data_IF_403953323486
#
_entry.id   IF_403953323486
#
_cell.length_a   1.000
_cell.length_b   1.000
_cell.length_c   1.000
_cell.angle_alpha   90.00
_cell.angle_beta   90.00
_cell.angle_gamma   90.00
#
_symmetry.space_group_name_H-M   'P 1'
#
loop_
_entity.id
_entity.type
_entity.pdbx_description
1 polymer ?
#
# COMPACT_ATOMS: atom_id res chain seq x y z
N UNK A 1 -1.04 9.82 -7.50
CA UNK A 1 0.13 9.99 -6.36
C UNK A 1 0.84 8.91 -5.70
N UNK A 2 1.43 8.59 -4.90
CA UNK A 2 1.89 7.44 -4.46
C UNK A 2 3.29 6.75 -3.64
N UNK A 3 3.85 5.90 -4.07
CA UNK A 3 4.66 5.39 -3.01
C UNK A 3 6.26 5.48 -4.18
N UNK A 4 7.05 6.34 -4.01
CA UNK A 4 8.33 6.14 -4.98
C UNK A 4 9.41 4.96 -3.75
N UNK A 5 10.18 5.12 -4.60
CA UNK A 5 11.39 3.74 -3.91
C UNK A 5 11.91 4.30 -2.29
N UNK A 6 11.63 5.88 -2.08
CA UNK A 6 12.62 6.38 -0.70
C UNK A 6 10.84 6.26 0.32
N UNK A 7 9.98 6.35 -0.13
CA UNK A 7 8.97 5.55 1.02
C UNK A 7 8.48 4.84 1.13
N UNK A 8 8.98 3.46 0.18
CA UNK A 8 8.76 2.09 0.42
C UNK A 8 9.94 1.59 1.16
N UNK A 9 10.88 2.42 1.26
CA UNK A 9 11.97 2.30 2.56
C UNK A 9 12.17 2.85 3.64
N UNK A 10 11.01 3.87 3.76
CA UNK A 10 10.96 4.66 4.78
C UNK A 10 9.68 3.30 5.31
N UNK A 11 8.58 2.72 5.24
CA UNK A 11 7.72 1.64 5.38
C UNK A 11 8.54 0.71 5.95
N UNK A 12 9.79 0.51 5.26
CA UNK A 12 10.43 -1.09 5.65
C UNK A 12 11.29 -0.59 6.68
N UNK A 13 11.68 0.55 6.83
CA UNK A 13 12.64 1.01 8.64
C UNK A 13 11.49 0.93 9.40
N UNK A 14 10.47 1.31 8.93
CA UNK A 14 9.37 1.38 10.15
C UNK A 14 8.70 0.00 10.64
N UNK A 15 8.67 -0.31 9.64
CA UNK A 15 8.57 -2.26 10.22
C UNK A 15 9.76 -3.13 10.98
N UNK A 16 10.77 -2.31 10.34
CA UNK A 16 12.11 -2.94 11.34
C UNK A 16 12.54 -2.51 12.59
N UNK A 17 11.78 -1.00 12.74
CA UNK A 17 11.08 -0.87 14.05
C UNK A 17 10.16 -1.01 14.93
N UNK A 18 9.69 -2.10 14.78
CA UNK A 18 8.83 -2.49 15.75
C UNK A 18 6.89 -1.83 15.05
N UNK A 19 7.00 -1.31 13.91
CA UNK A 19 5.57 -0.91 13.44
C UNK A 19 5.02 -2.04 12.83
N UNK A 20 3.73 -2.34 13.36
CA UNK A 20 2.59 -3.33 12.88
C UNK A 20 1.60 -3.08 11.82
N UNK A 21 1.73 -3.11 10.66
CA UNK A 21 0.43 -2.48 9.87
C UNK A 21 -0.94 -2.99 9.88
N UNK A 22 -0.90 -4.14 10.39
CA UNK A 22 -2.78 -4.16 10.81
C UNK A 22 -3.50 -4.47 9.19
N UNK A 23 -4.48 -3.18 9.97
CA UNK A 23 -5.34 -2.77 8.79
C UNK A 23 -4.84 -1.98 8.42
N UNK A 24 -4.86 -2.06 7.20
CA UNK A 24 -4.29 -0.16 6.13
C UNK A 24 -5.46 0.77 5.77
N UNK A 25 -5.82 1.84 5.79
CA UNK A 25 -6.20 2.46 5.56
C UNK A 25 -5.49 3.61 3.99
N UNK A 26 -5.39 3.69 3.28
CA UNK A 26 -4.94 5.25 2.79
C UNK A 26 -6.40 5.76 1.99
N UNK A 27 -5.56 7.34 1.99
CA UNK A 27 -6.11 7.93 1.48
C UNK A 27 -5.98 8.25 -0.08
N UNK A 28 -6.59 8.11 -1.06
CA UNK A 28 -6.55 7.90 -2.60
C UNK A 28 -6.03 6.03 -2.36
N UNK A 29 -6.15 5.57 -3.81
CA UNK A 29 -5.83 4.28 -3.58
C UNK A 29 -4.11 4.44 -4.38
N UNK A 30 -2.74 4.50 -3.75
CA UNK A 30 -1.65 4.67 -3.91
C UNK A 30 -1.15 4.07 -4.80
N UNK A 31 -0.85 4.93 -6.06
CA UNK A 31 0.58 3.74 -6.80
C UNK A 31 1.53 3.53 -6.29
N UNK A 32 2.08 2.60 -7.22
CA UNK A 32 3.43 1.83 -6.79
C UNK A 32 4.21 2.62 -8.09
N UNK A 33 5.13 3.56 -7.60
CA UNK A 33 6.23 4.00 -8.68
C UNK A 33 7.34 3.04 -8.40
N UNK A 34 7.56 2.04 -8.28
CA UNK A 34 8.24 1.04 -8.53
C UNK A 34 8.77 0.17 -9.31
N UNK A 35 9.32 -0.07 -10.45
CA UNK A 35 9.48 -1.70 -11.01
C UNK A 35 9.21 -2.64 -10.28
N UNK A 36 9.01 -3.68 -10.19
CA UNK A 36 8.76 -4.82 -9.62
C UNK A 36 9.65 -5.93 -9.15
N UNK A 37 10.30 -5.65 -10.44
CA UNK A 37 12.16 -6.60 -10.10
C UNK A 37 12.85 -5.61 -9.34
N UNK A 38 12.44 -4.07 -9.35
CA UNK A 38 13.28 -3.45 -8.45
C UNK A 38 12.48 -4.02 -6.84
N UNK A 39 11.65 -3.88 -6.57
CA UNK A 39 10.74 -4.11 -5.17
C UNK A 39 11.20 -5.42 -4.97
N UNK A 40 11.01 -6.44 -5.96
CA UNK A 40 11.56 -7.52 -5.34
C UNK A 40 13.51 -8.17 -4.67
N UNK A 41 13.93 -7.01 -5.20
CA UNK A 41 15.37 -6.70 -4.59
C UNK A 41 15.46 -6.26 -3.50
N UNK A 42 14.34 -5.42 -3.25
CA UNK A 42 14.20 -4.01 -2.11
C UNK A 42 13.86 -5.26 -0.78
N UNK A 43 12.73 -6.21 -1.13
CA UNK A 43 12.05 -6.93 -0.03
C UNK A 43 13.35 -7.36 0.29
N UNK A 44 13.86 -8.40 -0.24
CA UNK A 44 14.59 -9.33 0.03
C UNK A 44 15.85 -9.05 0.54
N UNK A 45 16.41 -8.19 0.13
CA UNK A 45 17.42 -7.59 0.38
C UNK A 45 17.17 -7.03 2.30
N UNK A 46 15.89 -6.65 2.74
CA UNK A 46 15.39 -6.57 3.90
C UNK A 46 14.62 -7.78 5.01
N UNK A 47 14.58 -9.00 4.13
CA UNK A 47 13.72 -9.95 4.63
C UNK A 47 12.26 -10.30 4.29
N UNK A 48 12.22 -9.69 3.52
CA UNK A 48 10.24 -9.75 3.56
C UNK A 48 10.00 -10.83 2.24
N UNK A 49 8.97 -10.83 2.34
CA UNK A 49 8.46 -11.97 0.84
C UNK A 49 8.44 -10.79 -0.26
N UNK A 50 8.92 -11.41 -1.26
CA UNK A 50 8.94 -10.63 -2.62
C UNK A 50 7.71 -11.38 -3.72
N UNK A 51 6.58 -12.61 -2.68
CA UNK A 51 6.35 -13.64 -3.74
C UNK A 51 5.03 -12.67 -4.97
N UNK A 52 4.56 -11.13 -4.10
CA UNK A 52 4.10 -10.76 -4.80
C UNK A 52 4.12 -9.38 -5.82
N UNK A 53 5.54 -9.89 -6.02
CA UNK A 53 6.05 -8.75 -6.96
C UNK A 53 6.89 -9.61 -8.03
N UNK A 54 6.70 -11.38 -8.14
CA UNK A 54 7.04 -12.12 -8.75
C UNK A 54 6.42 -11.62 -10.46
N UNK A 55 7.61 -12.55 -11.80
CA UNK A 55 6.80 -12.13 -12.49
C UNK A 55 5.91 -12.91 -12.96
N UNK A 56 4.30 -11.86 -13.46
CA UNK A 56 3.27 -12.57 -13.68
C UNK A 56 2.57 -12.17 -12.50
N UNK A 57 3.13 -11.47 -11.40
CA UNK A 57 1.73 -10.91 -10.40
C UNK A 57 1.24 -10.14 -11.10
N UNK A 58 -0.33 -10.15 -10.67
CA UNK A 58 -1.58 -9.82 -11.71
C UNK A 58 -1.49 -7.86 -10.78
N UNK A 59 -1.37 -7.79 -10.03
CA UNK A 59 -0.98 -6.06 -9.85
C UNK A 59 -0.29 -5.45 -9.07
N UNK A 60 1.36 -4.78 -9.73
CA UNK A 60 2.20 -4.17 -9.30
C UNK A 60 2.17 -2.64 -9.68
N UNK A 61 1.03 -2.19 -10.08
CA UNK A 61 0.79 -0.67 -10.23
C UNK A 61 0.25 0.09 -9.10
N UNK A 62 -0.34 -0.52 -7.80
CA UNK A 62 -0.23 0.27 -6.93
C UNK A 62 0.30 -0.59 -5.07
N UNK A 63 -0.30 0.24 -4.30
CA UNK A 63 0.70 0.00 -3.10
C UNK A 63 0.67 -1.13 -2.34
N UNK A 64 -0.47 -1.55 -2.30
CA UNK A 64 -1.46 -3.01 -1.68
C UNK A 64 -0.22 -4.08 -1.67
N UNK A 65 0.28 -4.54 -2.85
CA UNK A 65 1.26 -5.74 -2.51
C UNK A 65 2.56 -5.07 -1.24
N UNK A 66 3.05 -3.85 -1.66
CA UNK A 66 3.76 -3.27 -0.46
C UNK A 66 3.31 -3.78 0.91
N UNK A 67 2.26 -3.07 1.32
CA UNK A 67 1.76 -3.04 2.12
C UNK A 67 1.81 -4.44 2.92
N UNK A 68 1.08 -5.59 2.20
CA UNK A 68 1.28 -6.50 2.41
C UNK A 68 2.36 -7.75 2.90
N UNK A 69 3.48 -7.24 2.23
CA UNK A 69 4.77 -7.45 2.04
C UNK A 69 5.52 -7.45 3.81
N UNK A 70 5.02 -6.29 3.96
CA UNK A 70 5.30 -5.81 5.36
C UNK A 70 4.38 -6.45 6.24
N UNK A 71 3.81 -6.90 6.35
CA UNK A 71 2.62 -8.08 7.26
C UNK A 71 1.44 -7.10 7.47
N UNK A 72 0.56 -6.42 6.51
CA UNK A 72 -0.31 -6.06 6.76
C UNK A 72 -1.38 -6.75 6.41
N UNK A 73 -2.72 -7.26 7.17
CA UNK A 73 -3.74 -8.27 7.26
C UNK A 73 -4.77 -7.87 6.08
N UNK A 74 -5.06 -6.32 6.03
CA UNK A 74 -5.78 -5.94 4.99
C UNK A 74 -5.14 -4.09 4.37
N UNK A 75 -5.61 -4.01 3.44
CA UNK A 75 -5.30 -2.90 2.58
C UNK A 75 -6.51 -2.55 2.11
N UNK A 76 -7.47 -1.33 2.39
CA UNK A 76 -8.14 -0.56 1.55
C UNK A 76 -7.71 0.76 0.92
N UNK A 77 -8.20 1.56 0.29
CA UNK A 77 -8.24 3.02 0.03
C UNK A 77 -9.57 3.59 0.39
N UNK A 78 -9.72 5.00 0.80
CA UNK A 78 -10.87 5.73 0.69
C UNK A 78 -10.34 6.71 -0.43
N UNK A 79 -11.40 7.30 -0.89
CA UNK A 79 -11.43 8.55 -2.06
C UNK A 79 -12.98 9.09 -2.64
N UNK A 80 -13.11 9.91 -3.01
CA UNK A 80 -14.42 10.88 -3.04
C UNK A 80 -15.08 9.98 -4.03
N UNK A 81 -14.15 9.18 -5.12
CA UNK A 81 -14.90 8.45 -6.20
C UNK A 81 -14.38 6.82 -6.08
N UNK A 82 -15.20 6.09 -6.89
CA UNK A 82 -14.41 4.77 -6.78
C UNK A 82 -13.63 4.61 -8.15
N UNK A 83 -13.03 5.69 -8.34
CA UNK A 83 -12.90 6.00 -9.88
C UNK A 83 -11.53 5.08 -10.23
N UNK A 84 -10.54 4.85 -9.38
CA UNK A 84 -9.28 3.90 -8.62
C UNK A 84 -9.53 2.77 -8.21
N UNK A 85 -10.43 2.31 -7.83
CA UNK A 85 -11.27 1.30 -7.11
C UNK A 85 -10.85 1.51 -6.10
N UNK A 86 -11.51 2.79 -5.28
CA UNK A 86 -11.22 3.13 -3.68
C UNK A 86 -12.68 2.22 -2.70
N UNK A 87 -12.06 1.21 -1.71
CA UNK A 87 -13.04 0.08 -1.22
C UNK A 87 -13.93 1.10 -0.90
N UNK A 88 -13.72 2.32 0.22
CA UNK A 88 -14.45 3.21 0.62
C UNK A 88 -14.86 4.41 -0.50
N UNK A 89 -16.21 5.03 -0.33
CA UNK A 89 -16.54 6.11 -0.83
C UNK A 89 -16.54 6.94 -0.14
N UNK A 90 -15.96 8.29 0.15
CA UNK A 90 -16.17 9.32 0.73
C UNK A 90 -15.14 10.56 0.86
N UNK A 91 -15.73 11.87 0.62
CA UNK A 91 -15.51 13.30 0.29
C UNK A 91 -15.46 13.52 1.63
N UNK A 92 -14.19 13.76 1.91
CA UNK A 92 -13.68 14.03 2.89
C UNK A 92 -13.63 15.79 3.47
N UNK A 93 -14.24 16.29 1.94
CA UNK A 93 -14.94 17.88 2.57
C UNK A 93 -16.43 18.10 2.87
N UNK A 94 -17.12 16.49 2.82
CA UNK A 94 -18.36 16.86 3.39
C UNK A 94 -18.02 16.45 5.49
N UNK A 95 -19.14 16.77 6.10
CA UNK A 95 -19.10 16.17 7.32
C UNK A 95 -19.18 14.53 7.68
N UNK A 96 -18.86 13.97 8.39
CA UNK A 96 -19.45 12.57 8.60
C UNK A 96 -20.90 12.75 8.74
N UNK A 97 -21.45 11.40 8.56
CA UNK A 97 -22.74 11.41 8.96
C UNK A 97 -23.21 11.05 10.18
N UNK A 98 -24.49 12.22 10.54
CA UNK A 98 -24.84 12.17 12.24
C UNK A 98 -24.62 11.31 12.82
N UNK A 99 -24.84 9.88 12.10
CA UNK A 99 -25.00 8.47 12.33
C UNK A 99 -23.97 7.27 12.34
N UNK A 100 -22.65 6.60 12.57
CA UNK A 100 -21.79 5.76 12.17
C UNK A 100 -22.95 4.17 12.59
#
# INVERSE_FOLDING_TARGET
MGLDINAVRFLIAARKSGVEFGDVLTLGRQDLNVYPAKMRSVLEEHGFSSQLFAPGAPDTGFAEPVFKSLGAKSVCSMDFSDFEGAVFVHDLNQPLPANL
#
